data_IF_979590855837
#
_entry.id   IF_979590855837
#
_cell.length_a   1.000
_cell.length_b   1.000
_cell.length_c   1.000
_cell.angle_alpha   90.00
_cell.angle_beta   90.00
_cell.angle_gamma   90.00
#
_symmetry.space_group_name_H-M   'P 1'
#
loop_
_entity.id
_entity.type
_entity.pdbx_description
1 polymer ?
#
# COMPACT_ATOMS: atom_id res chain seq x y z
N UNK A 1 23.87 -55.02 21.85
CA UNK A 1 22.56 -54.19 21.15
C UNK A 1 22.70 -52.68 21.78
N UNK A 2 22.93 -51.50 20.59
CA UNK A 2 22.76 -50.36 21.57
C UNK A 2 21.86 -49.46 20.45
N UNK A 3 20.39 -49.31 21.10
CA UNK A 3 19.34 -48.38 20.44
C UNK A 3 19.64 -47.23 21.06
N UNK A 4 19.41 -46.23 19.40
CA UNK A 4 19.49 -44.71 20.34
C UNK A 4 18.37 -44.25 19.76
N UNK A 5 17.54 -44.03 20.76
CA UNK A 5 16.08 -43.65 20.67
C UNK A 5 16.46 -42.26 20.37
N UNK A 6 16.03 -41.62 19.28
CA UNK A 6 16.35 -40.24 18.57
C UNK A 6 14.77 -39.63 19.40
N UNK A 7 15.21 -38.74 20.12
CA UNK A 7 13.86 -37.66 20.42
C UNK A 7 14.08 -36.72 19.37
N UNK A 8 12.49 -36.63 18.80
CA UNK A 8 11.85 -35.88 17.77
C UNK A 8 11.37 -34.57 18.72
N UNK A 9 12.42 -33.49 17.90
CA UNK A 9 12.13 -32.27 18.58
C UNK A 9 10.65 -31.74 18.23
N UNK A 10 9.95 -31.50 19.16
CA UNK A 10 8.55 -30.69 18.32
C UNK A 10 8.25 -29.08 17.94
N UNK A 11 8.71 -28.79 17.16
CA UNK A 11 8.73 -27.33 17.00
C UNK A 11 7.58 -26.41 17.64
N UNK A 12 7.74 -25.68 17.93
CA UNK A 12 6.65 -24.72 18.56
C UNK A 12 6.08 -23.33 17.62
N UNK A 13 5.07 -24.31 17.19
CA UNK A 13 3.72 -22.65 16.10
C UNK A 13 4.24 -21.33 16.66
N UNK A 14 4.85 -20.35 16.59
CA UNK A 14 4.68 -19.00 17.14
C UNK A 14 3.42 -18.36 16.60
N UNK A 15 2.27 -18.06 17.45
CA UNK A 15 1.42 -17.39 17.04
C UNK A 15 1.41 -15.91 17.32
N UNK A 16 1.57 -15.02 16.65
CA UNK A 16 1.22 -13.08 16.82
C UNK A 16 -0.54 -12.85 17.17
N UNK A 17 0.01 -12.64 18.35
CA UNK A 17 -1.74 -11.79 19.24
C UNK A 17 -1.58 -10.35 19.30
N UNK A 18 -1.69 -9.84 18.28
CA UNK A 18 -1.70 -8.65 18.50
C UNK A 18 -2.58 -7.83 19.87
N UNK A 19 -1.68 -7.78 21.31
CA UNK A 19 -2.34 -7.48 22.86
C UNK A 19 -1.86 -5.72 22.85
N UNK A 20 -3.03 -5.15 22.62
CA UNK A 20 -3.35 -3.64 23.37
C UNK A 20 -3.76 -3.71 24.92
N UNK A 21 -2.18 -3.39 25.26
CA UNK A 21 -2.15 -3.34 26.80
C UNK A 21 -3.38 -1.66 27.03
N UNK A 22 -4.04 -1.64 26.96
CA UNK A 22 -4.58 -0.38 27.49
C UNK A 22 -4.41 0.07 29.17
N UNK A 23 -3.27 0.42 29.45
CA UNK A 23 -3.19 0.85 31.01
C UNK A 23 -2.81 2.37 30.97
N UNK A 24 -2.90 2.88 29.88
CA UNK A 24 -2.90 4.52 30.08
C UNK A 24 -3.85 5.22 29.07
N UNK A 25 -3.93 6.43 29.31
CA UNK A 25 -5.59 6.99 28.77
C UNK A 25 -4.75 7.63 27.63
N UNK A 26 -3.76 7.77 27.48
CA UNK A 26 -3.45 8.05 25.90
C UNK A 26 -3.03 7.52 24.82
N UNK A 27 -3.83 8.22 23.81
CA UNK A 27 -4.29 7.16 22.47
C UNK A 27 -3.73 8.68 21.28
N UNK A 28 -3.52 7.63 20.49
CA UNK A 28 -3.17 8.66 18.75
C UNK A 28 -3.84 7.92 17.90
N UNK A 29 -4.08 8.29 16.28
CA UNK A 29 -4.77 8.34 15.58
C UNK A 29 -3.86 8.66 14.36
N UNK A 30 -3.46 7.70 13.62
CA UNK A 30 -2.56 7.58 12.05
C UNK A 30 -3.36 8.41 11.17
N UNK A 31 -3.48 9.41 10.66
CA UNK A 31 -4.06 9.28 8.84
C UNK A 31 -2.93 9.65 8.05
N UNK A 32 -2.82 8.81 6.72
CA UNK A 32 -2.07 9.29 5.47
C UNK A 32 -3.23 9.37 4.17
N UNK A 33 -2.35 10.32 3.59
CA UNK A 33 -2.95 10.83 2.52
C UNK A 33 -1.81 10.71 1.28
N UNK A 34 -2.10 10.68 0.32
CA UNK A 34 -3.26 10.38 -0.40
C UNK A 34 -3.86 9.00 -0.02
N UNK A 35 -5.03 8.94 0.04
CA UNK A 35 -5.48 7.47 0.18
C UNK A 35 -5.80 6.90 -0.59
N UNK A 36 -5.41 5.35 -0.60
CA UNK A 36 -5.32 4.32 -1.95
C UNK A 36 -4.67 3.15 -1.61
N UNK A 37 -5.17 2.52 -2.93
CA UNK A 37 -4.46 0.88 -2.91
C UNK A 37 -3.44 0.86 -3.59
N UNK A 38 -2.62 2.05 -4.28
CA UNK A 38 -1.34 2.09 -4.81
C UNK A 38 -0.97 3.78 -4.85
N UNK A 39 0.58 4.28 -4.19
CA UNK A 39 1.15 5.78 -4.28
C UNK A 39 1.94 5.27 -5.34
N UNK A 40 2.28 6.32 -6.46
CA UNK A 40 2.93 6.25 -7.34
C UNK A 40 4.65 6.97 -6.72
N UNK A 41 5.75 6.60 -6.79
CA UNK A 41 7.11 6.77 -6.36
C UNK A 41 7.10 8.33 -6.33
N UNK A 42 6.76 8.99 -7.21
CA UNK A 42 6.32 10.74 -7.13
C UNK A 42 6.12 10.93 -6.09
N UNK A 43 5.47 10.75 -5.40
CA UNK A 43 4.04 11.03 -5.02
C UNK A 43 4.65 11.58 -3.53
N UNK A 44 4.31 13.21 -2.61
CA UNK A 44 4.60 12.90 -1.65
C UNK A 44 3.34 12.79 -0.57
N UNK A 45 3.54 11.82 -0.18
CA UNK A 45 2.86 11.20 1.61
C UNK A 45 2.52 12.75 2.55
N UNK A 46 1.04 12.90 2.16
CA UNK A 46 0.67 14.01 3.86
C UNK A 46 0.77 12.67 4.66
N UNK A 47 1.38 12.67 5.95
CA UNK A 47 0.94 11.87 7.04
C UNK A 47 0.59 12.89 8.19
N UNK A 48 -0.40 12.79 9.04
CA UNK A 48 -1.01 13.54 10.23
C UNK A 48 -0.97 12.28 11.45
N UNK A 49 -0.39 12.92 12.40
CA UNK A 49 -0.20 12.02 14.22
C UNK A 49 -1.30 12.96 14.69
N UNK A 50 -2.30 12.61 15.30
CA UNK A 50 -3.03 13.31 16.51
C UNK A 50 -3.14 12.66 17.76
N UNK A 51 -2.57 13.05 18.52
CA UNK A 51 -2.64 12.28 20.26
C UNK A 51 -3.88 13.15 20.89
N UNK A 52 -4.75 12.39 21.64
CA UNK A 52 -5.97 12.88 22.34
C UNK A 52 -5.29 13.51 23.66
N UNK A 53 -3.82 13.97 23.99
CA UNK A 53 -3.37 14.75 25.24
C UNK A 53 -2.62 15.80 24.41
N UNK A 54 -2.85 16.88 25.15
CA UNK A 54 -1.66 18.20 25.09
C UNK A 54 -0.45 17.13 25.69
N UNK A 55 -0.37 16.85 26.80
CA UNK A 55 1.52 16.52 27.03
C UNK A 55 2.33 15.77 26.64
N UNK A 56 2.26 16.23 25.34
CA UNK A 56 3.37 14.78 24.42
C UNK A 56 4.57 15.92 24.54
N UNK A 57 5.49 14.97 24.95
CA UNK A 57 7.17 14.94 24.34
C UNK A 57 7.13 15.08 23.80
N UNK A 58 6.89 13.87 22.41
CA UNK A 58 7.51 13.31 21.54
C UNK A 58 6.13 12.72 20.50
N UNK A 59 6.18 13.00 19.42
CA UNK A 59 5.50 11.91 17.86
C UNK A 59 6.98 11.96 16.90
N UNK A 60 7.28 10.27 16.99
CA UNK A 60 8.24 9.58 16.19
C UNK A 60 7.37 8.79 14.68
N UNK A 61 7.77 8.67 13.68
CA UNK A 61 7.09 8.29 12.74
C UNK A 61 7.83 7.21 12.14
N UNK A 62 7.76 5.54 12.01
CA UNK A 62 8.40 4.91 11.74
C UNK A 62 7.53 4.04 10.33
N UNK A 63 8.89 3.76 9.70
CA UNK A 63 8.33 2.75 8.66
C UNK A 63 9.40 1.92 8.94
N UNK A 64 9.43 0.69 7.54
CA UNK A 64 10.20 -0.65 7.23
C UNK A 64 11.85 -0.50 7.76
N UNK A 65 12.05 0.69 7.35
CA UNK A 65 13.42 1.51 7.52
C UNK A 65 14.28 2.15 9.03
N UNK A 66 13.17 2.03 9.62
CA UNK A 66 12.95 2.50 11.32
C UNK A 66 12.46 4.24 11.41
N UNK A 67 13.53 4.75 11.86
CA UNK A 67 12.68 6.61 12.44
C UNK A 67 12.73 7.16 11.11
N UNK A 68 11.38 7.84 10.35
CA UNK A 68 11.96 8.37 9.17
C UNK A 68 11.97 9.75 10.11
N UNK A 69 11.16 10.41 11.07
CA UNK A 69 10.91 11.65 11.28
C UNK A 69 10.37 11.49 12.52
N UNK A 70 10.56 13.06 13.37
CA UNK A 70 10.21 12.90 14.74
C UNK A 70 10.01 14.57 15.06
N UNK A 71 8.98 14.87 15.57
CA UNK A 71 8.34 16.06 16.37
C UNK A 71 8.29 15.86 17.93
N UNK A 72 8.70 17.30 18.77
CA UNK A 72 8.44 17.21 19.77
C UNK A 72 7.59 18.75 20.19
N UNK A 73 7.29 18.54 21.42
CA UNK A 73 6.10 18.99 22.43
C UNK A 73 5.01 19.45 21.75
N UNK A 74 4.46 18.56 21.15
CA UNK A 74 3.06 19.10 20.00
C UNK A 74 2.47 18.07 20.08
N UNK A 75 1.23 17.94 20.26
CA UNK A 75 -0.27 17.05 19.99
C UNK A 75 -0.82 16.44 18.85
N UNK A 76 -0.56 17.38 17.75
CA UNK A 76 -0.43 16.70 16.34
C UNK A 76 0.45 17.00 15.36
N UNK A 77 1.12 16.34 14.81
CA UNK A 77 2.16 16.87 13.60
C UNK A 77 1.91 16.55 12.47
N UNK A 78 1.93 17.01 11.38
CA UNK A 78 1.74 16.53 9.88
C UNK A 78 3.24 16.48 9.60
N UNK A 79 3.42 15.26 8.74
CA UNK A 79 4.67 14.75 8.10
C UNK A 79 4.76 14.62 6.41
N UNK A 80 5.75 15.37 5.91
CA UNK A 80 5.65 14.97 4.11
C UNK A 80 6.57 14.59 3.98
N UNK A 81 6.01 13.45 3.02
CA UNK A 81 7.19 12.14 2.77
C UNK A 81 7.59 11.79 1.72
N UNK A 82 8.48 12.21 0.58
CA UNK A 82 7.98 11.74 -0.21
C UNK A 82 8.35 9.95 -0.63
N UNK A 83 7.70 9.66 -1.52
CA UNK A 83 7.46 8.33 -1.47
C UNK A 83 8.86 7.74 -2.15
N UNK A 84 9.43 7.94 -2.81
CA UNK A 84 11.00 7.82 -3.33
C UNK A 84 11.75 7.49 -1.92
N UNK A 85 11.66 8.06 -0.54
CA UNK A 85 12.32 7.14 0.57
C UNK A 85 11.75 6.00 0.80
N UNK A 86 10.74 5.43 0.31
CA UNK A 86 10.11 4.13 1.16
C UNK A 86 10.80 3.51 0.09
N UNK A 87 10.98 3.88 -1.33
CA UNK A 87 11.05 2.67 -2.10
C UNK A 87 10.03 1.95 -2.50
N UNK A 88 9.95 1.23 -3.84
CA UNK A 88 8.77 0.08 -4.50
C UNK A 88 9.06 -0.99 -3.19
N UNK A 89 7.48 -0.35 -3.01
CA UNK A 89 6.96 -1.88 -2.46
C UNK A 89 6.05 -1.61 -1.16
N UNK A 90 6.01 -2.71 -0.64
CA UNK A 90 4.98 -2.26 0.79
C UNK A 90 5.58 -1.92 2.07
N UNK A 91 5.16 -0.68 2.61
CA UNK A 91 5.80 -0.27 3.90
C UNK A 91 4.42 -0.11 4.86
N UNK A 92 4.63 -0.25 6.16
CA UNK A 92 4.20 -0.04 7.56
C UNK A 92 4.48 0.80 8.06
N UNK A 93 3.42 2.12 8.14
CA UNK A 93 3.67 3.23 8.71
C UNK A 93 3.42 3.15 9.98
N UNK A 94 3.72 3.63 10.96
CA UNK A 94 2.98 4.08 12.28
C UNK A 94 4.12 4.62 12.85
N UNK A 95 3.13 5.53 14.16
CA UNK A 95 3.76 6.54 14.88
C UNK A 95 3.93 6.08 16.48
N UNK A 96 4.76 6.24 17.09
CA UNK A 96 4.86 6.36 18.77
C UNK A 96 4.86 7.61 19.22
N UNK A 97 3.95 7.85 20.07
CA UNK A 97 3.79 9.64 21.27
C UNK A 97 4.20 8.90 22.42
N UNK A 98 5.08 10.19 22.59
CA UNK A 98 5.53 9.70 24.04
C UNK A 98 5.33 10.68 24.81
N UNK A 99 4.24 10.79 26.23
CA UNK A 99 3.83 11.76 27.06
C UNK A 99 5.41 12.33 27.56
N UNK A 100 4.96 13.93 28.18
CA UNK A 100 5.56 14.33 29.26
C UNK A 100 5.92 13.85 30.77
N UNK A 101 4.97 12.70 31.06
CA UNK A 101 5.59 11.48 31.96
C UNK A 101 6.13 10.21 31.74
N UNK A 102 6.68 9.86 30.57
CA UNK A 102 7.27 8.94 29.74
C UNK A 102 6.11 8.06 29.24
N UNK A 103 5.04 8.03 29.05
CA UNK A 103 4.06 7.27 28.98
C UNK A 103 4.13 7.19 26.90
N UNK A 104 4.06 6.01 26.40
CA UNK A 104 4.12 5.61 25.12
C UNK A 104 2.86 5.40 24.65
N UNK A 105 2.90 5.67 23.91
CA UNK A 105 1.26 4.65 22.72
C UNK A 105 1.50 4.54 21.08
N UNK A 106 2.20 3.14 20.67
CA UNK A 106 2.29 3.09 18.89
C UNK A 106 0.57 3.20 18.60
N UNK A 107 0.34 4.20 17.48
CA UNK A 107 -0.78 4.08 16.87
C UNK A 107 -1.12 2.90 16.16
N UNK A 108 -2.42 2.73 15.33
CA UNK A 108 -2.60 1.75 14.12
C UNK A 108 -1.30 1.57 13.27
N UNK A 109 -1.03 0.39 12.33
CA UNK A 109 0.22 0.44 11.43
C UNK A 109 -0.85 0.52 9.81
N UNK A 110 -0.10 1.80 9.58
CA UNK A 110 -1.54 1.72 8.05
C UNK A 110 -0.36 1.31 7.05
N UNK A 111 -0.70 0.68 6.41
CA UNK A 111 0.14 0.03 5.14
C UNK A 111 -0.35 1.09 3.35
N UNK A 112 1.48 1.17 3.21
CA UNK A 112 1.31 1.99 1.92
C UNK A 112 1.77 1.13 0.61
N UNK A 113 1.31 0.98 -0.48
CA UNK A 113 1.80 0.17 -1.78
C UNK A 113 2.49 1.24 -2.36
N UNK A 114 3.72 1.30 -2.60
CA UNK A 114 4.31 2.49 -3.47
C UNK A 114 4.98 1.28 -4.81
N UNK A 115 4.42 2.45 -5.25
CA UNK A 115 4.75 1.38 -7.38
C UNK A 115 5.50 2.57 -8.26
N UNK A 116 5.76 1.80 -9.02
CA UNK A 116 6.71 2.48 -10.20
C UNK A 116 5.07 3.29 -10.71
N UNK A 117 5.41 4.89 -11.00
CA UNK A 117 4.76 5.49 -11.87
C UNK A 117 4.67 4.73 -13.10
N UNK A 118 3.47 4.89 -13.72
CA UNK A 118 2.84 4.22 -15.02
C UNK A 118 3.96 4.69 -15.89
N UNK A 119 4.21 3.85 -16.93
CA UNK A 119 5.40 4.78 -18.10
C UNK A 119 5.10 5.04 -19.06
N UNK A 120 5.06 6.44 -19.16
CA UNK A 120 4.33 7.53 -20.04
C UNK A 120 4.09 7.66 -21.60
N UNK A 121 4.31 6.27 -22.10
CA UNK A 121 4.05 5.74 -23.61
C UNK A 121 2.36 4.67 -23.69
N UNK A 122 1.68 5.10 -24.09
CA UNK A 122 0.68 4.72 -24.17
C UNK A 122 0.21 3.09 -25.02
N UNK A 123 0.40 2.10 -23.92
CA UNK A 123 -0.09 0.87 -24.49
C UNK A 123 -1.11 0.90 -25.91
N UNK A 124 -0.40 1.13 -27.20
CA UNK A 124 -1.42 0.74 -27.92
C UNK A 124 -1.68 -0.98 -28.18
N UNK A 125 -2.41 -1.62 -28.61
CA UNK A 125 -2.62 -2.89 -29.01
C UNK A 125 -3.51 -2.69 -30.75
N UNK A 126 -2.82 -2.75 -31.50
CA UNK A 126 -3.11 -2.87 -32.83
C UNK A 126 -3.75 -3.69 -33.43
N UNK A 127 -5.07 -3.64 -33.38
CA UNK A 127 -5.60 -4.86 -34.07
C UNK A 127 -5.28 -4.70 -35.52
N UNK A 128 -4.18 -5.52 -36.69
CA UNK A 128 -4.27 -5.58 -38.16
C UNK A 128 -5.54 -6.09 -38.58
N UNK A 129 -6.14 -5.08 -39.31
CA UNK A 129 -7.05 -5.44 -39.94
C UNK A 129 -6.67 -6.41 -41.23
N UNK A 130 -6.60 -7.64 -41.80
CA UNK A 130 -6.49 -8.55 -42.65
C UNK A 130 -7.50 -7.75 -43.77
N UNK A 131 -7.04 -7.28 -45.57
CA UNK A 131 -7.99 -6.71 -45.86
C UNK A 131 -8.25 -8.26 -46.35
N UNK A 132 -9.73 -7.78 -46.83
CA UNK A 132 -10.28 -9.22 -47.45
C UNK A 132 -10.19 -8.86 -48.52
N UNK A 133 -9.96 -9.87 -49.61
CA UNK A 133 -9.70 -9.88 -51.24
C UNK A 133 -11.15 -10.08 -51.21
N UNK A 134 -11.89 -8.66 -51.72
CA UNK A 134 -12.86 -9.09 -52.62
C UNK A 134 -12.83 -9.32 -54.35
N UNK A 135 -13.10 -11.01 -54.36
CA UNK A 135 -13.38 -11.30 -55.94
C UNK A 135 -14.85 -10.73 -56.55
N UNK A 136 -14.52 -9.47 -57.25
CA UNK A 136 -16.10 -9.75 -57.93
C UNK A 136 -15.81 -9.90 -59.45
N UNK A 137 -16.91 -11.20 -59.05
CA UNK A 137 -17.50 -12.16 -59.96
C UNK A 137 -18.71 -11.24 -60.77
N UNK A 138 -18.60 -11.20 -61.67
CA UNK A 138 -19.65 -10.82 -62.60
C UNK A 138 -20.44 -11.76 -63.39
N UNK A 139 -21.48 -12.16 -63.22
CA UNK A 139 -22.52 -13.19 -63.46
C UNK A 139 -24.10 -12.71 -63.81
N UNK A 140 -24.58 -12.73 -64.77
CA UNK A 140 -25.34 -12.11 -65.76
C UNK A 140 -27.12 -13.04 -64.98
N UNK A 141 -27.57 -11.48 -65.44
CA UNK A 141 -29.31 -12.26 -65.05
C UNK A 141 -29.96 -12.36 -66.39
N UNK A 142 -30.51 -13.52 -67.24
CA UNK A 142 -31.49 -13.25 -67.85
C UNK A 142 -32.56 -13.60 -67.10
N UNK A 143 -33.71 -12.80 -67.07
CA UNK A 143 -34.98 -12.86 -67.03
C UNK A 143 -35.72 -13.11 -68.36
N UNK A 144 -36.30 -13.86 -68.51
CA UNK A 144 -37.57 -14.19 -69.32
C UNK A 144 -39.24 -13.92 -68.06
N UNK A 145 -39.88 -13.20 -68.78
CA UNK A 145 -41.13 -12.41 -68.56
C UNK A 145 -42.24 -13.51 -67.95
N UNK A 146 -43.36 -12.85 -67.35
CA UNK A 146 -44.50 -13.27 -67.42
C UNK A 146 -45.20 -12.10 -66.78
N UNK A 147 -45.97 -11.98 -67.88
CA UNK A 147 -47.71 -10.69 -67.27
C UNK A 147 -48.82 -11.83 -66.58
N UNK A 148 -49.71 -10.57 -66.20
CA UNK A 148 -50.90 -10.39 -66.05
C UNK A 148 -51.05 -9.00 -65.96
#
# INVERSE_FOLDING_TARGET
MVAYEGTSPRTPTRVDIPVQIRNTSVTAALAVLPEGPNIALETTLQITVTANSAQISKIELFSSGGLIEMATNCSTSTFYISAQYLGLGWHPLYAIVTTTDGKKYRTETKRVHVVDSESPFPLSIAFSQMPFLTLAGHFWQDLPSISN
#
